data_IF_636720525487
#
_entry.id   IF_636720525487
#
_cell.length_a   1.000
_cell.length_b   1.000
_cell.length_c   1.000
_cell.angle_alpha   90.00
_cell.angle_beta   90.00
_cell.angle_gamma   90.00
#
_symmetry.space_group_name_H-M   'P 1'
#
loop_
_entity.id
_entity.type
_entity.pdbx_description
1 polymer ?
#
# COMPACT_ATOMS: atom_id res chain seq x y z
N UNK A 1 27.51 -25.77 16.74
CA UNK A 1 26.25 -25.93 16.84
C UNK A 1 25.05 -24.59 16.08
N UNK A 2 24.61 -24.49 15.60
CA UNK A 2 24.06 -23.07 14.85
C UNK A 2 23.34 -22.00 16.29
N UNK A 3 23.45 -21.13 16.30
CA UNK A 3 23.27 -20.09 17.33
C UNK A 3 21.78 -19.98 17.51
N UNK A 4 21.00 -21.01 18.51
CA UNK A 4 19.53 -20.68 17.99
C UNK A 4 18.86 -19.72 18.77
N UNK A 5 19.63 -18.63 19.43
CA UNK A 5 19.11 -16.95 19.65
C UNK A 5 19.63 -15.84 18.73
N UNK A 6 19.90 -16.43 17.80
CA UNK A 6 20.55 -15.51 16.83
C UNK A 6 19.87 -14.50 16.49
N UNK A 7 18.92 -14.96 15.60
CA UNK A 7 17.92 -14.26 14.96
C UNK A 7 16.94 -13.34 16.06
N UNK A 8 17.00 -13.58 17.39
CA UNK A 8 16.23 -12.31 18.38
C UNK A 8 17.95 -11.14 18.42
N UNK A 9 18.85 -11.74 18.37
CA UNK A 9 20.10 -11.13 18.71
C UNK A 9 20.02 -10.09 17.78
N UNK A 10 19.69 -10.41 16.41
CA UNK A 10 20.16 -9.87 15.06
C UNK A 10 19.16 -8.89 14.83
N UNK A 11 17.63 -9.28 15.24
CA UNK A 11 16.54 -8.38 15.29
C UNK A 11 16.81 -7.02 16.36
N UNK A 12 17.31 -7.82 17.22
CA UNK A 12 17.45 -6.23 18.42
C UNK A 12 18.03 -5.50 18.09
N UNK A 13 19.59 -5.49 17.61
CA UNK A 13 20.29 -5.30 17.01
C UNK A 13 20.05 -4.58 15.49
N UNK A 14 19.66 -4.79 14.70
CA UNK A 14 19.26 -4.00 13.67
C UNK A 14 17.79 -2.92 14.14
N UNK A 15 17.43 -3.48 15.00
CA UNK A 15 16.41 -2.23 15.63
C UNK A 15 16.99 -1.05 16.41
N UNK A 16 18.31 -1.45 16.87
CA UNK A 16 18.42 -0.38 17.90
C UNK A 16 19.45 0.74 16.82
N UNK A 17 20.26 -0.22 15.34
CA UNK A 17 20.51 0.62 14.75
C UNK A 17 20.17 1.23 13.01
N UNK A 18 18.90 0.48 13.09
CA UNK A 18 18.78 0.88 11.51
C UNK A 18 16.58 1.33 12.14
N UNK A 19 16.14 0.75 12.85
CA UNK A 19 14.69 0.30 12.97
C UNK A 19 14.39 1.93 13.77
N UNK A 20 15.10 1.96 14.38
CA UNK A 20 14.83 3.46 15.38
C UNK A 20 14.99 4.73 14.44
N UNK A 21 15.97 4.75 13.70
CA UNK A 21 16.06 5.79 12.60
C UNK A 21 15.07 5.54 11.85
N UNK A 22 14.28 4.05 11.21
CA UNK A 22 13.56 4.67 10.35
C UNK A 22 12.05 5.08 10.87
N UNK A 23 12.04 4.69 11.85
CA UNK A 23 11.33 5.13 12.74
C UNK A 23 10.83 6.57 13.09
N UNK A 24 12.33 7.16 13.07
CA UNK A 24 12.08 8.69 13.51
C UNK A 24 12.09 9.35 12.20
N UNK A 25 12.62 8.73 10.89
CA UNK A 25 12.64 9.44 9.91
C UNK A 25 11.56 9.63 9.70
N UNK A 26 10.04 8.22 9.54
CA UNK A 26 8.97 8.24 8.73
C UNK A 26 7.66 9.39 9.91
N UNK A 27 8.26 9.60 11.27
CA UNK A 27 7.85 10.68 11.91
C UNK A 27 8.10 12.49 11.39
N UNK A 28 9.06 12.48 11.16
CA UNK A 28 9.99 13.62 10.95
C UNK A 28 9.81 14.16 9.45
N UNK A 29 9.38 15.64 9.03
CA UNK A 29 9.09 16.55 9.94
C UNK A 29 7.61 16.62 11.14
N UNK A 30 7.72 17.03 12.12
CA UNK A 30 6.11 17.10 12.98
C UNK A 30 5.66 18.50 12.31
N UNK A 31 4.84 19.17 11.55
CA UNK A 31 4.09 20.43 11.28
C UNK A 31 3.38 20.96 11.86
N UNK A 32 3.22 22.10 12.70
CA UNK A 32 2.17 22.73 12.95
C UNK A 32 1.26 23.12 11.85
N UNK A 33 -0.42 23.14 12.27
CA UNK A 33 -1.23 23.47 11.32
C UNK A 33 -1.43 24.27 10.76
N UNK A 34 -0.45 25.67 11.19
CA UNK A 34 -0.27 27.02 10.15
C UNK A 34 1.04 26.56 9.68
N UNK A 35 1.96 25.62 9.45
CA UNK A 35 2.93 25.72 8.95
C UNK A 35 4.24 26.87 9.36
N UNK A 36 4.03 27.13 10.36
CA UNK A 36 5.07 28.05 11.27
C UNK A 36 6.50 27.60 11.93
N UNK A 37 5.87 26.00 12.64
CA UNK A 37 6.67 26.01 13.34
C UNK A 37 7.11 24.08 12.80
N UNK A 38 8.08 23.93 12.88
CA UNK A 38 8.60 21.83 11.96
C UNK A 38 9.22 21.73 13.39
N UNK A 39 8.99 20.57 13.58
CA UNK A 39 9.89 19.65 14.78
C UNK A 39 10.44 18.40 14.16
N UNK A 40 11.94 18.73 13.89
CA UNK A 40 12.48 17.36 13.13
C UNK A 40 13.45 16.75 14.27
N UNK A 41 13.65 15.41 14.01
CA UNK A 41 14.58 14.42 14.80
C UNK A 41 15.82 14.26 14.12
N UNK A 42 16.86 14.53 14.75
CA UNK A 42 17.90 14.85 14.50
C UNK A 42 18.85 13.53 13.93
N UNK A 43 18.49 12.74 15.56
CA UNK A 43 19.43 11.49 16.23
C UNK A 43 18.87 11.17 17.56
N UNK A 44 19.32 10.11 17.70
CA UNK A 44 19.02 9.52 19.39
C UNK A 44 20.09 9.06 19.78
N UNK A 45 20.49 9.19 20.98
CA UNK A 45 21.27 8.19 21.96
C UNK A 45 20.31 6.83 22.76
N UNK A 46 20.85 6.05 23.02
CA UNK A 46 20.10 5.14 24.04
C UNK A 46 21.63 5.17 24.76
N UNK A 47 21.55 5.92 26.39
CA UNK A 47 22.57 5.71 27.21
C UNK A 47 22.55 4.45 28.21
N UNK A 48 23.14 3.98 27.45
CA UNK A 48 23.48 2.43 28.50
C UNK A 48 24.40 2.47 29.77
N UNK A 49 24.95 3.11 29.80
CA UNK A 49 26.18 3.44 30.81
C UNK A 49 24.68 4.08 32.19
N UNK A 50 23.59 5.03 31.76
CA UNK A 50 22.93 4.93 33.18
C UNK A 50 22.11 4.23 33.34
N UNK A 51 21.61 2.94 32.75
CA UNK A 51 21.31 2.05 33.85
C UNK A 51 21.15 1.62 35.12
N UNK A 52 20.08 1.98 35.81
CA UNK A 52 19.39 2.13 37.11
C UNK A 52 20.08 0.82 37.84
N UNK A 53 19.85 -0.31 37.59
CA UNK A 53 20.11 -1.33 38.01
C UNK A 53 20.32 -2.63 37.51
N UNK A 54 21.43 -3.51 37.93
CA UNK A 54 21.66 -4.94 36.92
C UNK A 54 20.90 -5.76 36.91
N UNK A 55 21.11 -7.05 36.16
CA UNK A 55 19.70 -7.79 35.82
C UNK A 55 19.21 -8.45 36.90
N UNK A 56 20.45 -8.72 37.99
CA UNK A 56 20.07 -9.60 39.09
C UNK A 56 19.23 -8.72 39.84
N UNK A 57 19.56 -7.31 39.72
CA UNK A 57 18.81 -6.53 41.00
C UNK A 57 17.47 -5.73 40.40
N UNK A 58 17.25 -6.13 38.87
CA UNK A 58 16.08 -5.79 39.01
C UNK A 58 14.92 -7.19 38.53
N UNK A 59 15.77 -8.38 38.68
CA UNK A 59 14.85 -9.61 38.93
C UNK A 59 14.30 -9.48 40.58
N UNK A 60 15.52 -8.85 41.41
CA UNK A 60 14.98 -8.84 43.07
C UNK A 60 13.88 -7.91 43.12
N UNK A 61 14.07 -6.56 42.50
CA UNK A 61 13.44 -5.33 42.95
C UNK A 61 11.77 -5.65 42.26
N UNK A 62 11.77 -6.59 41.35
CA UNK A 62 10.75 -6.47 40.43
C UNK A 62 10.70 -5.19 39.27
N UNK A 63 11.85 -4.70 38.84
CA UNK A 63 12.07 -3.62 38.14
C UNK A 63 12.73 -4.20 36.52
N UNK A 64 12.43 -3.15 35.19
CA UNK A 64 12.82 -3.69 33.85
C UNK A 64 13.72 -2.92 33.98
N UNK A 65 14.61 -3.87 33.03
CA UNK A 65 16.32 -3.24 32.70
C UNK A 65 16.17 -2.95 31.96
N UNK A 66 16.57 -1.64 31.72
CA UNK A 66 16.50 -0.53 30.72
C UNK A 66 17.64 0.45 30.93
N UNK A 67 17.64 1.31 29.42
CA UNK A 67 18.66 2.61 29.45
C UNK A 67 17.36 4.04 28.81
N UNK A 68 18.06 4.66 29.47
CA UNK A 68 17.03 5.96 28.86
C UNK A 68 17.58 6.32 27.48
N UNK A 69 16.41 6.77 26.77
CA UNK A 69 16.70 7.02 24.98
C UNK A 69 16.51 8.28 25.24
N UNK A 70 17.21 9.18 24.81
CA UNK A 70 17.46 10.77 24.46
C UNK A 70 17.45 11.15 22.95
N UNK A 71 16.81 11.68 23.02
CA UNK A 71 16.56 11.82 21.24
C UNK A 71 16.80 13.46 20.84
N UNK A 72 17.57 13.79 19.94
CA UNK A 72 17.92 15.16 19.84
C UNK A 72 16.89 15.60 18.77
N UNK A 73 16.04 16.87 18.57
CA UNK A 73 15.41 17.36 18.38
C UNK A 73 15.88 18.93 17.81
N UNK A 74 15.29 19.33 16.38
CA UNK A 74 15.72 20.37 16.04
C UNK A 74 13.90 21.12 15.92
N UNK A 75 13.81 22.25 16.20
CA UNK A 75 12.50 22.95 15.75
C UNK A 75 13.00 24.16 15.07
N UNK A 76 12.58 24.00 13.74
CA UNK A 76 12.35 25.60 13.24
C UNK A 76 10.94 26.52 13.69
N UNK A 77 11.62 27.71 13.67
CA UNK A 77 10.40 28.89 13.96
C UNK A 77 10.46 29.70 12.71
N UNK A 78 9.85 29.36 11.70
CA UNK A 78 9.64 30.03 10.44
C UNK A 78 9.43 31.53 10.34
N UNK A 79 8.30 32.13 11.39
CA UNK A 79 8.49 33.50 11.65
C UNK A 79 9.63 34.19 12.47
N UNK A 80 10.01 33.40 13.02
CA UNK A 80 11.70 34.33 13.54
C UNK A 80 12.42 34.12 13.02
N UNK A 81 12.28 32.92 12.13
CA UNK A 81 13.70 32.58 11.12
C UNK A 81 14.24 32.20 12.70
N UNK A 82 14.32 31.21 13.88
CA UNK A 82 14.82 30.60 14.65
C UNK A 82 15.25 29.46 14.67
N UNK A 83 16.33 28.98 14.66
CA UNK A 83 16.49 27.23 14.44
C UNK A 83 17.07 26.71 16.48
N UNK A 84 16.39 26.19 16.78
CA UNK A 84 16.37 25.61 18.16
C UNK A 84 17.16 24.10 18.49
N UNK A 85 18.07 23.45 18.81
CA UNK A 85 18.07 22.31 19.00
C UNK A 85 18.13 21.99 20.65
N UNK A 86 17.44 20.61 20.90
CA UNK A 86 17.71 19.81 22.35
C UNK A 86 17.15 18.26 22.47
N UNK A 87 18.31 18.23 23.82
CA UNK A 87 17.79 16.48 23.76
C UNK A 87 16.32 16.52 24.56
N UNK A 88 15.98 15.48 24.28
CA UNK A 88 14.51 15.49 25.29
C UNK A 88 15.20 13.62 25.16
N UNK A 89 14.65 13.77 26.68
CA UNK A 89 14.20 12.70 27.19
C UNK A 89 13.21 11.65 26.51
N UNK A 90 12.64 10.72 26.06
CA UNK A 90 11.67 9.72 25.12
C UNK A 90 11.14 8.79 25.91
N UNK A 91 11.64 8.26 26.99
CA UNK A 91 11.33 6.89 27.80
C UNK A 91 12.59 5.52 28.16
N UNK A 92 12.12 4.97 28.89
CA UNK A 92 13.29 4.17 29.10
C UNK A 92 12.74 2.59 27.97
N UNK A 93 13.95 2.26 27.20
CA UNK A 93 14.22 1.47 26.49
C UNK A 93 14.83 -0.50 26.88
N UNK A 94 13.78 -0.59 27.00
CA UNK A 94 14.65 -2.14 28.06
C UNK A 94 15.67 -2.92 26.82
N UNK A 95 16.54 -3.29 27.38
CA UNK A 95 17.88 -3.82 26.72
C UNK A 95 17.65 -5.02 26.78
N UNK A 96 17.80 -6.00 25.46
CA UNK A 96 18.57 -7.06 25.84
C UNK A 96 19.71 -7.96 26.65
N UNK A 97 19.67 -9.14 27.11
CA UNK A 97 20.33 -9.76 28.16
C UNK A 97 21.10 -10.31 26.95
N UNK A 98 22.25 -11.16 27.33
CA UNK A 98 23.10 -11.55 26.67
C UNK A 98 22.20 -13.39 26.09
N UNK A 99 21.63 -13.66 27.10
CA UNK A 99 20.70 -14.98 26.51
C UNK A 99 19.75 -14.84 25.56
N UNK A 100 19.61 -13.14 24.24
CA UNK A 100 18.36 -12.77 23.91
C UNK A 100 17.42 -12.75 24.66
N UNK A 101 17.06 -13.02 26.22
CA UNK A 101 15.93 -12.21 26.95
C UNK A 101 15.93 -10.55 27.47
N UNK A 102 14.60 -10.06 27.81
CA UNK A 102 14.27 -8.89 28.59
C UNK A 102 13.62 -9.40 29.54
N UNK A 103 14.09 -8.33 30.69
CA UNK A 103 13.87 -8.28 32.26
C UNK A 103 12.87 -7.34 32.36
N UNK A 104 11.58 -7.36 32.06
CA UNK A 104 10.38 -6.66 32.44
C UNK A 104 9.82 -7.06 33.67
N UNK A 105 9.80 -6.04 34.49
CA UNK A 105 9.49 -6.44 35.67
C UNK A 105 9.70 -7.52 36.72
N UNK A 106 10.81 -7.36 36.92
CA UNK A 106 11.52 -8.52 37.43
C UNK A 106 11.76 -10.14 36.56
N UNK A 107 10.62 -10.29 35.88
CA UNK A 107 10.55 -11.58 34.81
C UNK A 107 10.87 -11.85 33.79
N UNK A 108 11.80 -12.19 33.75
CA UNK A 108 12.70 -12.63 32.60
C UNK A 108 11.55 -12.99 31.53
N UNK A 109 11.40 -12.18 29.90
CA UNK A 109 10.86 -12.89 28.95
C UNK A 109 11.66 -12.61 27.35
N UNK A 110 11.10 -13.29 26.31
CA UNK A 110 11.34 -13.56 25.06
C UNK A 110 10.42 -13.38 24.07
N UNK A 111 10.81 -12.55 23.37
CA UNK A 111 9.96 -11.75 21.97
C UNK A 111 10.10 -13.10 21.20
N UNK A 112 8.99 -13.70 21.26
CA UNK A 112 8.39 -14.57 20.21
C UNK A 112 8.20 -14.41 18.60
N UNK A 113 9.34 -15.04 17.79
CA UNK A 113 9.06 -14.65 16.39
C UNK A 113 8.02 -15.07 15.93
N UNK A 114 6.98 -14.26 15.06
CA UNK A 114 5.56 -14.66 14.72
C UNK A 114 5.79 -14.74 12.74
N UNK A 115 5.37 -15.73 12.17
CA UNK A 115 5.25 -15.80 10.62
C UNK A 115 4.00 -14.77 10.37
N UNK A 116 3.84 -14.12 10.04
CA UNK A 116 3.16 -13.05 9.34
C UNK A 116 2.81 -13.17 7.48
N UNK A 117 1.76 -12.83 7.02
CA UNK A 117 1.71 -13.07 5.59
C UNK A 117 2.34 -11.76 4.86
N UNK A 118 3.33 -12.27 4.13
CA UNK A 118 4.30 -11.06 3.35
C UNK A 118 3.16 -9.65 2.69
N UNK A 119 3.18 -8.86 2.65
CA UNK A 119 2.95 -7.80 1.88
C UNK A 119 2.64 -8.32 0.18
N UNK A 120 0.98 -8.07 -0.33
CA UNK A 120 1.22 -8.52 -1.89
C UNK A 120 -0.23 -9.02 -2.18
N UNK A 121 -0.53 -9.62 -3.07
CA UNK A 121 -1.92 -9.73 -3.75
C UNK A 121 -1.44 -10.81 -3.85
N UNK A 122 -2.53 -11.81 -3.48
CA UNK A 122 -2.53 -13.17 -3.42
C UNK A 122 -4.14 -13.77 -4.01
N UNK A 123 -4.45 -14.80 -4.68
CA UNK A 123 -5.49 -15.23 -5.44
C UNK A 123 -5.85 -16.40 -4.61
N UNK A 124 -7.15 -16.49 -5.28
CA UNK A 124 -7.66 -18.05 -4.63
C UNK A 124 -8.46 -18.63 -5.84
N UNK A 125 -8.85 -19.93 -5.91
CA UNK A 125 -9.93 -20.20 -6.10
C UNK A 125 -10.52 -21.03 -5.40
N UNK A 126 -11.91 -20.80 -5.11
CA UNK A 126 -12.93 -21.60 -4.45
C UNK A 126 -13.83 -22.19 -5.52
N UNK A 127 -15.21 -23.14 -4.78
CA UNK A 127 -16.13 -23.55 -5.87
C UNK A 127 -17.55 -23.56 -4.27
N UNK A 128 -18.44 -23.35 -5.53
CA UNK A 128 -19.85 -22.78 -4.83
C UNK A 128 -20.29 -24.62 -4.51
N UNK A 129 -21.67 -24.53 -4.03
CA UNK A 129 -22.40 -25.83 -4.12
C UNK A 129 -22.81 -26.55 -5.25
N UNK A 130 -22.84 -25.82 -6.60
CA UNK A 130 -23.03 -26.40 -7.32
C UNK A 130 -21.37 -26.90 -8.22
N UNK A 131 -20.72 -26.60 -7.73
CA UNK A 131 -19.24 -26.72 -8.24
C UNK A 131 -18.65 -25.56 -9.44
N UNK A 132 -19.41 -24.71 -9.36
CA UNK A 132 -18.79 -23.33 -10.26
C UNK A 132 -17.84 -22.61 -9.51
N UNK A 133 -16.52 -22.51 -10.43
CA UNK A 133 -15.32 -21.91 -9.94
C UNK A 133 -15.62 -19.65 -9.42
N UNK A 134 -15.29 -19.91 -8.13
CA UNK A 134 -15.32 -18.68 -7.36
C UNK A 134 -13.94 -17.96 -7.52
N UNK A 135 -14.13 -17.12 -7.95
CA UNK A 135 -12.47 -16.33 -7.80
C UNK A 135 -12.32 -15.35 -6.61
N UNK A 136 -11.14 -15.53 -6.20
CA UNK A 136 -11.05 -14.60 -4.58
C UNK A 136 -9.61 -13.78 -4.95
N UNK A 137 -9.30 -12.67 -4.67
CA UNK A 137 -8.07 -12.17 -4.12
C UNK A 137 -8.08 -11.13 -3.01
N UNK A 138 -6.80 -11.13 -2.34
CA UNK A 138 -6.85 -10.90 -1.01
C UNK A 138 -5.47 -9.56 -1.33
N UNK A 139 -5.71 -8.71 -1.13
CA UNK A 139 -4.57 -7.24 -0.99
C UNK A 139 -4.17 -7.77 0.28
N UNK A 140 -2.52 -7.67 0.34
CA UNK A 140 -2.13 -7.33 2.26
C UNK A 140 -1.10 -6.25 1.65
N UNK A 141 -1.44 -5.06 2.45
CA UNK A 141 -0.46 -4.36 2.48
C UNK A 141 0.51 -3.97 4.02
N UNK A 142 1.48 -3.58 3.55
CA UNK A 142 2.79 -3.87 5.30
C UNK A 142 1.91 -2.71 6.73
N UNK A 143 1.33 -1.66 6.25
CA UNK A 143 0.29 -0.97 7.03
C UNK A 143 -0.81 -0.69 6.00
N UNK A 144 -1.69 -0.76 6.98
CA UNK A 144 -2.87 -0.24 6.25
C UNK A 144 -4.19 -1.33 6.05
N UNK A 145 -5.24 -0.91 5.57
CA UNK A 145 -6.81 -1.93 5.96
C UNK A 145 -6.02 -2.68 3.91
N UNK A 146 -6.79 -4.19 4.70
CA UNK A 146 -7.08 -5.25 3.43
C UNK A 146 -8.12 -4.64 2.74
N UNK A 147 -7.88 -5.35 1.67
CA UNK A 147 -8.57 -5.68 0.25
C UNK A 147 -9.03 -7.18 0.09
N UNK A 148 -10.20 -7.25 0.48
CA UNK A 148 -10.88 -9.15 -0.31
C UNK A 148 -11.84 -8.40 -0.93
N UNK A 149 -11.37 -9.26 -2.29
CA UNK A 149 -12.33 -9.69 -3.73
C UNK A 149 -12.72 -10.91 -3.65
N UNK A 150 -14.16 -10.99 -3.93
CA UNK A 150 -15.12 -12.17 -4.27
C UNK A 150 -15.79 -12.40 -5.06
N UNK A 151 -15.91 -13.01 -6.14
CA UNK A 151 -17.03 -13.08 -6.93
C UNK A 151 -17.91 -14.06 -6.23
N UNK A 152 -19.43 -13.99 -6.14
CA UNK A 152 -20.72 -14.47 -5.89
C UNK A 152 -20.82 -15.57 -6.94
N UNK A 153 -21.89 -16.81 -6.45
CA UNK A 153 -22.78 -17.60 -7.64
C UNK A 153 -23.36 -16.82 -8.63
N UNK A 154 -23.92 -15.65 -8.78
CA UNK A 154 -24.21 -14.48 -9.88
C UNK A 154 -23.31 -13.97 -10.41
N UNK A 155 -21.77 -14.11 -10.61
CA UNK A 155 -20.74 -13.29 -11.05
C UNK A 155 -20.54 -12.29 -10.67
N UNK A 156 -21.58 -11.79 -9.67
CA UNK A 156 -21.31 -10.18 -9.14
C UNK A 156 -19.65 -10.21 -8.25
N UNK A 157 -19.40 -9.10 -8.58
CA UNK A 157 -17.81 -8.90 -7.67
C UNK A 157 -17.80 -8.11 -6.66
N UNK A 158 -17.68 -8.65 -5.46
CA UNK A 158 -17.59 -7.64 -4.22
C UNK A 158 -16.39 -7.37 -3.80
N UNK A 159 -16.28 -6.80 -2.86
CA UNK A 159 -15.03 -5.93 -1.99
C UNK A 159 -15.65 -5.84 -0.96
N UNK A 160 -14.32 -6.16 -0.40
CA UNK A 160 -14.71 -5.93 1.65
C UNK A 160 -13.37 -5.53 1.64
N UNK A 161 -13.50 -3.99 2.36
CA UNK A 161 -12.68 -3.03 3.61
C UNK A 161 -12.31 -3.63 4.70
N UNK A 162 -10.96 -3.72 4.84
CA UNK A 162 -10.89 -4.13 6.58
C UNK A 162 -11.41 -4.66 7.03
N UNK A 163 -12.15 -6.12 7.08
CA UNK A 163 -12.93 -6.50 7.60
C UNK A 163 -14.68 -6.35 7.57
N UNK A 164 -15.09 -5.00 6.38
CA UNK A 164 -16.25 -4.87 6.90
C UNK A 164 -17.55 -5.31 6.37
N UNK A 165 -18.43 -5.27 5.98
CA UNK A 165 -19.61 -6.07 4.72
C UNK A 165 -19.05 -5.61 3.43
N UNK A 166 -18.80 -6.70 2.59
CA UNK A 166 -19.37 -6.48 1.33
C UNK A 166 -20.16 -5.16 0.70
N UNK A 167 -19.77 -4.97 -0.79
CA UNK A 167 -20.01 -4.21 -1.25
C UNK A 167 -19.80 -4.12 -3.24
N UNK A 168 -20.61 -3.99 -3.88
CA UNK A 168 -20.10 -4.35 -5.17
C UNK A 168 -19.07 -3.41 -5.38
N UNK A 169 -18.12 -4.02 -6.16
CA UNK A 169 -16.66 -3.63 -6.50
C UNK A 169 -17.08 -2.05 -7.53
N UNK A 170 -17.80 -1.98 -7.73
CA UNK A 170 -18.43 -0.52 -8.62
C UNK A 170 -18.46 0.52 -7.61
N UNK A 171 -18.91 0.01 -6.41
CA UNK A 171 -19.23 1.12 -5.24
C UNK A 171 -18.05 1.45 -4.96
N UNK A 172 -17.02 0.50 -5.24
CA UNK A 172 -15.53 1.04 -4.79
C UNK A 172 -14.53 1.89 -6.03
N UNK A 173 -14.95 1.56 -7.07
CA UNK A 173 -14.59 2.03 -8.08
C UNK A 173 -14.54 3.47 -8.12
N UNK A 174 -16.38 3.36 -8.26
CA UNK A 174 -16.75 5.21 -8.21
C UNK A 174 -15.98 5.63 -6.97
N UNK A 175 -15.98 5.42 -5.74
CA UNK A 175 -15.02 5.52 -4.41
C UNK A 175 -13.97 6.48 -4.99
N UNK A 176 -13.21 5.72 -5.50
CA UNK A 176 -11.63 5.98 -6.18
C UNK A 176 -11.41 7.18 -7.31
N UNK A 177 -12.78 7.41 -7.69
CA UNK A 177 -12.71 8.70 -8.76
C UNK A 177 -13.50 8.38 -10.08
N UNK A 178 -14.04 6.93 -10.67
CA UNK A 178 -14.29 6.58 -11.64
C UNK A 178 -16.18 6.55 -11.35
N UNK A 179 -16.74 7.84 -11.91
CA UNK A 179 -18.15 7.69 -11.58
C UNK A 179 -18.87 7.30 -11.76
N UNK A 180 -18.62 7.19 -13.11
CA UNK A 180 -20.11 6.65 -14.43
C UNK A 180 -19.95 5.77 -14.61
N UNK A 181 -20.87 4.56 -14.84
CA UNK A 181 -20.99 3.17 -15.32
C UNK A 181 -20.60 3.35 -16.56
N UNK A 182 -20.67 4.49 -18.00
CA UNK A 182 -19.87 4.32 -18.86
C UNK A 182 -18.12 4.88 -18.65
N UNK A 183 -18.03 5.64 -17.65
CA UNK A 183 -16.34 5.33 -17.49
C UNK A 183 -15.66 4.07 -16.84
N UNK A 184 -16.66 3.05 -16.12
CA UNK A 184 -15.73 2.07 -16.05
C UNK A 184 -16.29 1.15 -16.75
N UNK A 185 -16.95 0.68 -17.77
CA UNK A 185 -17.26 -0.11 -19.17
C UNK A 185 -15.99 0.62 -19.98
N UNK A 186 -15.36 1.97 -20.13
CA UNK A 186 -14.47 2.60 -21.00
C UNK A 186 -12.89 1.93 -20.48
N UNK A 187 -12.90 1.93 -18.82
CA UNK A 187 -11.47 1.48 -18.30
C UNK A 187 -11.32 0.04 -18.74
N UNK A 188 -12.76 -0.61 -17.98
CA UNK A 188 -12.32 -2.43 -17.97
C UNK A 188 -12.89 -3.29 -19.43
N UNK A 189 -13.62 -2.17 -20.15
CA UNK A 189 -14.30 -2.91 -21.40
C UNK A 189 -15.55 -3.63 -21.36
N UNK A 190 -15.75 -4.74 -22.13
CA UNK A 190 -16.90 -5.82 -22.04
C UNK A 190 -16.36 -6.89 -20.81
N UNK A 191 -16.61 -6.85 -19.54
CA UNK A 191 -16.36 -7.75 -18.66
C UNK A 191 -18.18 -7.91 -17.80
N UNK A 192 -18.25 -9.56 -17.93
CA UNK A 192 -19.51 -9.71 -17.56
C UNK A 192 -19.61 -9.77 -15.97
N UNK A 193 -18.91 -9.53 -15.42
CA UNK A 193 -18.93 -9.73 -14.28
C UNK A 193 -18.60 -8.21 -13.14
N UNK A 194 -18.40 -7.13 -14.18
CA UNK A 194 -18.44 -5.51 -13.88
C UNK A 194 -20.05 -5.46 -14.04
N UNK A 195 -20.66 -5.79 -15.19
CA UNK A 195 -22.07 -5.78 -15.74
C UNK A 195 -22.91 -6.32 -14.56
N UNK A 196 -22.78 -7.47 -14.18
CA UNK A 196 -23.54 -7.82 -12.67
C UNK A 196 -23.27 -7.36 -12.13
N UNK A 197 -22.16 -7.13 -11.74
CA UNK A 197 -22.28 -6.00 -10.62
C UNK A 197 -22.69 -4.83 -10.68
N UNK A 198 -23.06 -4.18 -11.01
CA UNK A 198 -24.13 -2.60 -11.46
C UNK A 198 -25.49 -3.13 -11.22
N UNK A 199 -25.70 -4.59 -11.32
CA UNK A 199 -27.07 -4.68 -11.00
C UNK A 199 -27.73 -4.87 -9.09
N UNK A 200 -26.52 -4.44 -8.67
CA UNK A 200 -26.33 -4.81 -7.32
C UNK A 200 -25.82 -3.48 -6.63
N UNK A 201 -25.37 -2.55 -7.50
CA UNK A 201 -24.89 -1.03 -7.01
C UNK A 201 -26.20 -0.16 -6.89
N UNK A 202 -26.14 0.55 -5.94
CA UNK A 202 -27.29 1.36 -5.43
C UNK A 202 -26.46 3.09 -6.11
N UNK A 203 -25.50 3.22 -5.86
CA UNK A 203 -24.64 4.24 -6.43
C UNK A 203 -24.70 4.19 -8.08
N UNK A 204 -24.81 5.77 -8.14
CA UNK A 204 -24.67 5.87 -10.04
C UNK A 204 -23.64 6.84 -9.96
N UNK A 205 -23.08 7.83 -8.91
CA UNK A 205 -22.00 8.45 -9.58
C UNK A 205 -20.59 8.56 -8.06
N UNK A 206 -20.08 9.39 -8.68
CA UNK A 206 -18.67 9.17 -7.22
C UNK A 206 -19.34 10.18 -5.81
N UNK A 207 -19.98 10.61 -5.47
CA UNK A 207 -20.83 10.85 -4.32
C UNK A 207 -21.36 10.23 -3.68
N UNK A 208 -22.11 9.58 -4.27
CA UNK A 208 -22.49 8.48 -4.03
C UNK A 208 -22.15 6.79 -3.70
N UNK A 209 -21.00 6.64 -4.79
CA UNK A 209 -20.31 5.81 -4.15
C UNK A 209 -19.30 5.72 -2.88
N UNK A 210 -18.53 7.13 -2.58
CA UNK A 210 -18.58 7.78 -1.42
C UNK A 210 -19.30 7.66 -0.20
N UNK A 211 -20.46 7.35 -0.10
CA UNK A 211 -21.19 7.70 1.06
C UNK A 211 -21.55 6.19 1.14
N UNK A 212 -21.53 5.58 -0.05
CA UNK A 212 -21.93 3.75 0.31
C UNK A 212 -20.82 2.97 0.93
N UNK A 213 -19.97 3.60 0.39
CA UNK A 213 -18.60 2.75 1.18
C UNK A 213 -18.27 3.00 2.54
N UNK A 214 -18.55 4.75 2.57
CA UNK A 214 -18.21 5.19 4.17
C UNK A 214 -19.62 4.59 5.35
N UNK A 215 -20.57 4.50 4.77
CA UNK A 215 -21.77 3.51 5.76
C UNK A 215 -21.25 2.43 5.97
N UNK A 216 -20.49 1.72 5.57
CA UNK A 216 -20.03 0.26 5.71
C UNK A 216 -18.81 0.25 6.35
N UNK A 217 -18.05 1.32 5.99
CA UNK A 217 -16.57 1.72 6.94
C UNK A 217 -17.00 1.78 8.50
N UNK A 218 -18.23 3.00 8.62
CA UNK A 218 -18.14 3.31 9.55
C UNK A 218 -19.96 3.93 10.30
N UNK A 219 -20.50 2.26 10.53
CA UNK A 219 -22.04 2.43 10.76
C UNK A 219 -22.31 3.20 11.41
N UNK A 220 -23.27 3.80 11.37
CA UNK A 220 -23.74 5.21 12.21
C UNK A 220 -23.33 6.30 12.73
N UNK A 221 -22.62 6.34 11.51
CA UNK A 221 -21.86 8.03 11.66
C UNK A 221 -23.06 9.22 10.87
N UNK A 222 -23.36 10.12 10.86
CA UNK A 222 -23.68 10.96 9.79
C UNK A 222 -23.39 10.99 8.35
N UNK A 223 -23.47 10.77 7.52
CA UNK A 223 -23.12 10.87 5.63
C UNK A 223 -22.45 12.08 5.75
N UNK A 224 -21.51 12.74 5.47
CA UNK A 224 -21.02 13.59 4.59
C UNK A 224 -19.97 13.13 3.70
N UNK A 225 -19.84 13.84 2.18
CA UNK A 225 -19.57 13.31 1.24
C UNK A 225 -17.80 14.03 1.52
N UNK A 226 -17.50 14.99 2.57
CA UNK A 226 -16.56 15.81 2.94
C UNK A 226 -15.96 14.65 4.19
N UNK A 227 -16.61 14.16 4.64
CA UNK A 227 -15.80 13.12 5.72
C UNK A 227 -15.62 11.69 5.01
N UNK A 228 -15.88 11.76 4.08
CA UNK A 228 -16.36 10.61 3.73
C UNK A 228 -14.62 10.29 2.20
N UNK A 229 -14.81 11.56 2.02
CA UNK A 229 -13.86 11.68 1.15
C UNK A 229 -12.13 11.68 2.02
N UNK A 230 -12.47 12.59 2.75
CA UNK A 230 -10.93 12.08 4.16
C UNK A 230 -10.95 11.04 4.26
N UNK A 231 -11.72 10.49 4.97
CA UNK A 231 -11.65 8.87 5.32
C UNK A 231 -10.89 8.01 3.78
N UNK A 232 -11.44 7.97 3.25
CA UNK A 232 -10.43 7.24 1.66
C UNK A 232 -9.42 7.76 1.32
N UNK A 233 -9.24 8.81 1.42
CA UNK A 233 -8.03 9.30 0.81
C UNK A 233 -6.58 8.50 2.10
N UNK A 234 -7.29 9.26 3.32
CA UNK A 234 -6.79 9.02 5.07
C UNK A 234 -6.03 7.36 4.23
N UNK A 235 -7.04 5.97 4.45
CA UNK A 235 -7.18 4.87 3.85
C UNK A 235 -5.97 4.87 3.23
N UNK A 236 -6.33 4.83 2.24
CA UNK A 236 -5.76 4.37 0.79
C UNK A 236 -4.28 5.27 0.40
N UNK A 237 -4.19 6.64 0.37
CA UNK A 237 -3.52 7.42 -0.15
C UNK A 237 -2.23 8.41 0.50
N UNK A 238 -2.44 8.30 1.76
CA UNK A 238 -1.64 8.47 2.99
C UNK A 238 -0.61 7.62 3.19
N UNK A 239 0.68 7.75 2.62
CA UNK A 239 1.99 7.28 3.24
C UNK A 239 2.13 6.75 4.55
N UNK A 240 1.69 7.68 5.50
CA UNK A 240 1.87 6.92 6.33
C UNK A 240 0.94 6.17 7.44
N UNK A 241 -0.20 6.14 6.71
CA UNK A 241 -1.40 5.47 6.74
C UNK A 241 -1.35 3.82 6.32
N UNK A 242 -0.98 4.19 4.58
CA UNK A 242 -1.02 2.79 4.06
C UNK A 242 0.26 2.86 3.10
N UNK A 243 1.16 1.87 3.50
CA UNK A 243 1.79 1.11 2.73
C UNK A 243 2.51 -0.34 2.21
N UNK A 244 2.98 -0.36 0.99
CA UNK A 244 3.03 -2.03 0.55
C UNK A 244 4.28 -2.20 1.20
N UNK A 245 5.56 -1.64 1.46
CA UNK A 245 6.85 -1.61 1.36
C UNK A 245 7.58 -1.91 0.38
N UNK A 246 9.15 -2.26 0.36
CA UNK A 246 9.75 -2.43 -1.38
C UNK A 246 9.16 -3.91 -1.49
N UNK A 247 8.90 -4.88 -0.22
CA UNK A 247 8.59 -6.44 -0.26
C UNK A 247 7.53 -6.59 -1.11
N UNK A 248 6.30 -5.77 -0.70
CA UNK A 248 5.08 -6.03 -1.17
C UNK A 248 4.93 -5.31 -2.70
N UNK A 249 5.87 -4.29 -3.04
CA UNK A 249 5.27 -3.72 -4.15
C UNK A 249 6.83 -4.17 -5.33
N UNK A 250 7.16 -5.19 -4.62
CA UNK A 250 7.83 -5.81 -5.91
C UNK A 250 6.81 -7.25 -5.98
N UNK A 251 6.50 -7.59 -5.00
CA UNK A 251 5.19 -8.69 -5.20
C UNK A 251 4.10 -8.37 -6.54
N UNK A 252 3.58 -7.10 -5.96
CA UNK A 252 2.58 -6.44 -6.76
C UNK A 252 3.20 -6.22 -7.83
N UNK A 253 4.07 -5.69 -8.64
CA UNK A 253 4.84 -5.40 -9.65
C UNK A 253 4.89 -7.04 -10.49
N UNK A 254 5.66 -7.75 -10.02
CA UNK A 254 5.47 -8.91 -10.31
C UNK A 254 4.47 -10.23 -11.35
N UNK A 255 3.42 -9.67 -10.44
CA UNK A 255 1.94 -10.28 -10.51
C UNK A 255 0.85 -9.62 -11.34
N UNK A 256 1.39 -7.83 -11.29
CA UNK A 256 0.23 -7.07 -12.30
C UNK A 256 1.30 -6.50 -13.43
N UNK A 257 2.51 -6.64 -13.12
CA UNK A 257 3.11 -6.18 -14.71
C UNK A 257 2.45 -6.53 -15.72
N UNK A 258 1.92 -5.68 -17.40
CA UNK A 258 1.45 -5.87 -18.55
C UNK A 258 1.93 -7.22 -19.01
N UNK A 259 3.49 -6.78 -18.95
CA UNK A 259 3.81 -8.41 -19.61
C UNK A 259 3.95 -10.00 -18.72
N UNK A 260 3.63 -9.99 -17.81
CA UNK A 260 3.57 -10.93 -17.37
C UNK A 260 2.32 -11.48 -17.15
N UNK A 261 1.02 -10.97 -18.10
CA UNK A 261 -0.17 -11.42 -17.41
C UNK A 261 -0.34 -12.09 -19.13
N UNK A 262 0.44 -10.71 -20.32
CA UNK A 262 -0.15 -10.69 -22.07
C UNK A 262 0.54 -11.93 -22.32
N UNK A 263 2.08 -12.31 -21.86
CA UNK A 263 3.41 -13.25 -22.15
C UNK A 263 2.17 -14.82 -22.34
N UNK A 264 2.68 -15.46 -23.62
CA UNK A 264 1.87 -16.69 -23.80
C UNK A 264 0.63 -16.62 -24.91
N UNK A 265 -0.24 -15.58 -24.65
CA UNK A 265 -1.57 -15.26 -25.15
C UNK A 265 -1.31 -14.65 -26.74
N UNK A 266 -2.44 -14.82 -27.40
CA UNK A 266 -2.57 -14.35 -28.89
C UNK A 266 -3.69 -12.64 -28.92
N UNK A 267 -2.43 -11.60 -29.64
CA UNK A 267 -3.41 -10.33 -29.80
C UNK A 267 -4.50 -10.49 -30.18
N UNK A 268 -5.54 -9.93 -29.69
CA UNK A 268 -6.79 -9.61 -29.89
C UNK A 268 -6.93 -8.41 -31.30
N UNK A 269 -6.21 -7.51 -30.47
CA UNK A 269 -5.97 -6.53 -31.65
C UNK A 269 -4.90 -5.56 -32.01
N UNK A 270 -4.09 -4.86 -32.90
CA UNK A 270 -2.97 -3.99 -33.20
C UNK A 270 -2.27 -3.39 -31.77
N UNK A 271 -1.50 -3.60 -31.81
CA UNK A 271 -0.59 -2.90 -30.47
C UNK A 271 0.11 -1.81 -30.86
N UNK A 272 -0.01 -0.85 -30.95
CA UNK A 272 0.94 0.61 -31.61
C UNK A 272 1.42 0.89 -30.15
N UNK A 273 2.58 1.56 -30.88
CA UNK A 273 3.26 2.65 -29.37
C UNK A 273 2.75 3.86 -29.41
N UNK A 274 2.48 4.43 -28.50
CA UNK A 274 1.67 5.45 -28.14
C UNK A 274 2.10 6.84 -28.29
N UNK A 275 3.24 7.12 -28.65
CA UNK A 275 4.51 8.33 -28.14
C UNK A 275 4.78 8.20 -30.16
N UNK A 276 5.25 7.11 -30.94
CA UNK A 276 5.71 7.08 -31.86
C UNK A 276 4.27 6.95 -33.19
N UNK A 277 3.42 5.85 -32.73
CA UNK A 277 2.49 5.63 -33.59
C UNK A 277 2.96 4.29 -34.41
N UNK A 278 4.19 3.98 -34.41
CA UNK A 278 4.38 2.75 -34.96
C UNK A 278 3.72 1.05 -34.53
N UNK A 279 3.89 0.59 -35.90
CA UNK A 279 3.26 -0.87 -35.09
C UNK A 279 4.17 -1.76 -34.48
N UNK A 280 3.82 -2.18 -33.51
CA UNK A 280 4.85 -3.10 -32.21
C UNK A 280 4.60 -4.24 -32.47
N UNK A 281 2.75 -4.98 -33.22
CA UNK A 281 2.79 -6.16 -33.44
C UNK A 281 1.67 -6.30 -33.38
N UNK A 282 0.61 -6.81 -34.79
CA UNK A 282 -0.15 -7.07 -35.31
C UNK A 282 -1.30 -7.92 -34.23
N UNK A 283 -2.57 -7.70 -34.44
CA UNK A 283 -3.45 -9.18 -34.49
C UNK A 283 -3.04 -10.07 -34.74
N UNK A 284 -3.79 -11.49 -33.49
CA UNK A 284 -3.10 -13.06 -34.22
C UNK A 284 -1.57 -13.54 -34.10
N UNK A 285 -0.97 -11.71 -33.54
CA UNK A 285 0.53 -12.04 -32.65
C UNK A 285 0.74 -12.95 -31.63
N UNK A 286 1.54 -13.80 -31.41
CA UNK A 286 1.77 -15.00 -30.48
C UNK A 286 2.29 -13.94 -29.19
N UNK A 287 2.47 -14.02 -28.28
CA UNK A 287 3.05 -12.81 -27.28
C UNK A 287 4.16 -13.41 -26.76
N UNK A 288 5.67 -13.43 -27.12
CA UNK A 288 6.64 -13.92 -26.75
C UNK A 288 7.26 -13.11 -25.73
N UNK A 289 8.05 -13.62 -24.90
CA UNK A 289 8.87 -12.92 -23.38
C UNK A 289 9.83 -11.45 -23.82
N UNK A 290 10.24 -11.71 -25.29
CA UNK A 290 10.84 -10.14 -25.94
C UNK A 290 9.85 -8.89 -26.59
N UNK A 291 8.63 -10.14 -26.84
CA UNK A 291 7.71 -8.95 -27.41
C UNK A 291 6.68 -8.08 -26.46
N UNK A 292 6.94 -9.28 -25.20
CA UNK A 292 5.96 -8.65 -24.06
C UNK A 292 6.33 -7.33 -23.43
N UNK A 293 8.03 -7.56 -23.01
CA UNK A 293 8.85 -6.65 -22.43
C UNK A 293 8.81 -5.25 -23.55
N UNK A 294 8.68 -5.20 -25.13
CA UNK A 294 8.48 -4.16 -25.78
C UNK A 294 7.52 -3.54 -25.79
N UNK A 295 6.49 -4.37 -25.82
CA UNK A 295 5.15 -3.60 -24.97
C UNK A 295 5.02 -3.18 -24.02
N UNK A 296 5.54 -3.56 -22.95
CA UNK A 296 5.34 -2.73 -21.67
C UNK A 296 6.37 -1.46 -21.85
N UNK A 297 7.46 -1.55 -22.28
CA UNK A 297 8.83 -0.51 -22.16
C UNK A 297 8.04 0.73 -23.39
N UNK A 298 7.04 0.66 -24.29
CA UNK A 298 6.31 1.31 -24.83
C UNK A 298 5.00 1.70 -24.24
N UNK A 299 5.43 1.93 -23.05
CA UNK A 299 4.26 2.47 -22.16
C UNK A 299 2.71 2.31 -22.63
N UNK A 300 2.67 1.25 -23.68
CA UNK A 300 1.30 0.57 -23.94
C UNK A 300 -0.10 0.91 -22.59
N UNK A 301 -0.97 1.32 -22.51
CA UNK A 301 -1.65 1.61 -21.37
C UNK A 301 -2.88 0.43 -21.09
N UNK A 302 -3.27 -0.23 -22.28
CA UNK A 302 -3.50 -1.33 -22.28
C UNK A 302 -3.64 -2.49 -23.48
N UNK A 303 -3.60 -3.66 -23.49
CA UNK A 303 -3.80 -4.89 -24.46
C UNK A 303 -5.05 -5.70 -24.56
N UNK A 304 -5.64 -5.65 -25.93
CA UNK A 304 -6.67 -7.07 -25.96
C UNK A 304 -5.79 -8.70 -25.87
N UNK A 305 -6.28 -9.54 -25.30
CA UNK A 305 -5.79 -10.63 -25.53
C UNK A 305 -6.90 -11.59 -25.91
N UNK A 306 -6.54 -12.48 -26.71
CA UNK A 306 -7.48 -13.89 -26.91
C UNK A 306 -7.50 -14.82 -25.74
N UNK A 307 -8.43 -15.54 -25.07
CA UNK A 307 -8.51 -16.43 -24.68
C UNK A 307 -9.78 -17.47 -25.28
N UNK A 308 -9.51 -18.75 -24.02
CA UNK A 308 -10.66 -19.73 -24.78
C UNK A 308 -12.29 -19.34 -25.12
N UNK A 309 -12.73 -18.45 -24.07
CA UNK A 309 -13.69 -17.95 -23.76
C UNK A 309 -14.42 -16.90 -24.58
N UNK A 310 -12.79 -15.57 -24.69
CA UNK A 310 -13.52 -14.41 -25.46
C UNK A 310 -12.11 -13.61 -25.37
N UNK A 311 -12.35 -12.42 -26.10
CA UNK A 311 -11.25 -11.95 -25.72
C UNK A 311 -11.04 -10.43 -24.36
N UNK A 312 -10.12 -10.45 -23.86
CA UNK A 312 -10.09 -9.62 -22.62
C UNK A 312 -9.15 -8.89 -22.38
N UNK A 313 -9.30 -7.72 -22.25
CA UNK A 313 -8.85 -6.75 -22.14
C UNK A 313 -7.78 -6.06 -21.03
N UNK A 314 -6.42 -6.08 -21.18
CA UNK A 314 -5.61 -6.24 -19.65
C UNK A 314 -5.13 -5.06 -19.72
N UNK A 315 -5.51 -4.22 -18.50
CA UNK A 315 -4.38 -2.74 -18.11
C UNK A 315 -3.12 -3.08 -17.69
N UNK A 316 -2.70 -2.24 -18.18
CA UNK A 316 -1.31 -1.62 -17.43
C UNK A 316 -1.66 -1.39 -15.98
N UNK A 317 -0.17 -1.81 -15.04
CA UNK A 317 -0.37 -1.00 -13.94
C UNK A 317 0.74 -0.05 -13.66
N UNK A 318 1.61 0.20 -14.57
CA UNK A 318 2.26 1.27 -14.60
C UNK A 318 2.21 2.83 -15.18
N UNK A 319 0.35 2.73 -15.55
CA UNK A 319 -0.18 3.57 -16.56
C UNK A 319 -0.95 4.59 -15.32
N UNK A 320 -0.25 5.81 -14.66
CA UNK A 320 -0.84 6.72 -13.78
C UNK A 320 -0.88 8.21 -14.07
N UNK A 321 -1.91 8.47 -13.53
CA UNK A 321 -2.28 9.90 -13.81
C UNK A 321 -1.58 11.15 -12.49
N UNK A 322 -1.23 11.66 -13.67
CA UNK A 322 0.19 12.48 -12.86
C UNK A 322 -0.24 13.35 -11.57
N UNK A 323 -1.32 13.64 -11.51
CA UNK A 323 -2.69 14.86 -10.61
C UNK A 323 -2.04 14.30 -9.14
N UNK A 324 -2.41 13.08 -9.25
CA UNK A 324 -1.63 12.76 -7.97
C UNK A 324 -0.32 12.37 -7.52
N UNK A 325 0.55 13.00 -8.35
CA UNK A 325 2.65 13.39 -7.92
C UNK A 325 2.53 14.47 -7.82
N UNK A 326 2.24 15.67 -8.76
CA UNK A 326 2.43 16.90 -8.35
C UNK A 326 1.43 17.75 -8.14
N UNK A 327 1.83 19.42 -7.54
CA UNK A 327 1.30 20.11 -6.80
C UNK A 327 0.47 21.47 -7.93
N UNK A 328 0.96 20.95 -9.33
CA UNK A 328 0.38 21.77 -10.21
C UNK A 328 -0.68 21.36 -10.90
N UNK A 329 -1.83 22.13 -11.76
CA UNK A 329 -2.68 21.60 -12.66
C UNK A 329 -1.52 21.09 -13.84
N UNK A 330 -1.52 19.61 -14.55
CA UNK A 330 -1.17 19.09 -15.63
C UNK A 330 -1.35 19.41 -16.96
N UNK A 331 -2.64 20.03 -16.96
CA UNK A 331 -3.28 20.61 -18.07
C UNK A 331 -2.25 21.99 -18.57
N UNK A 332 -2.16 22.67 -17.64
CA UNK A 332 -1.40 23.90 -18.36
C UNK A 332 0.24 23.15 -18.69
N UNK A 333 0.32 22.23 -18.03
CA UNK A 333 1.74 21.61 -18.73
C UNK A 333 1.74 20.81 -20.12
N UNK A 334 0.17 21.22 -20.41
CA UNK A 334 -0.01 19.82 -21.64
C UNK A 334 -0.55 18.84 -21.78
N UNK A 335 -0.31 18.00 -20.61
CA UNK A 335 -0.53 16.61 -20.15
C UNK A 335 -1.97 16.31 -19.85
N UNK A 336 -2.53 15.73 -20.95
CA UNK A 336 -3.76 15.34 -20.68
C UNK A 336 -4.54 13.97 -20.56
N UNK A 337 -3.06 12.66 -20.93
CA UNK A 337 -3.42 11.45 -20.92
C UNK A 337 -2.42 11.30 -19.69
N UNK A 338 -2.52 9.54 -19.26
CA UNK A 338 -1.81 8.99 -18.03
C UNK A 338 -0.15 8.94 -18.31
N UNK A 339 0.34 8.97 -17.70
CA UNK A 339 1.69 8.83 -17.66
C UNK A 339 2.29 7.20 -17.48
N UNK A 340 3.60 7.21 -17.93
CA UNK A 340 4.69 5.81 -17.61
C UNK A 340 5.24 5.90 -16.79
N UNK A 341 4.97 5.62 -15.08
CA UNK A 341 5.28 5.67 -13.93
C UNK A 341 6.87 5.56 -13.28
N UNK A 342 7.77 4.68 -14.33
CA UNK A 342 9.00 5.01 -14.30
C UNK A 342 9.88 6.21 -14.74
N UNK A 343 9.32 6.25 -16.11
CA UNK A 343 9.31 7.77 -16.45
C UNK A 343 9.51 8.76 -15.86
N UNK A 344 7.95 9.05 -14.87
CA UNK A 344 7.63 9.89 -13.97
C UNK A 344 8.65 10.14 -12.54
N UNK A 345 8.95 8.64 -12.41
CA UNK A 345 10.08 8.60 -11.05
C UNK A 345 11.30 9.18 -11.26
N UNK A 346 11.95 8.93 -12.74
CA UNK A 346 13.58 9.90 -12.84
C UNK A 346 12.96 11.28 -13.15
N UNK A 347 12.02 11.65 -12.87
CA UNK A 347 11.96 13.22 -13.26
C UNK A 347 11.44 13.86 -11.49
N UNK A 348 11.07 13.14 -10.96
CA UNK A 348 10.32 13.67 -9.58
C UNK A 348 11.98 13.40 -8.46
#
# INVERSE_FOLDING_TARGET
MPNLIEVQKDSYHWFLTEGLKEVFDDISPIEDYSGHLSLEFVGFELCEDDVKYSIEKCKERDATYAAPLKVRVRLYNKEKEEITEHEIFMGDLPLMTETGTFVINGAERVIVSQLVRSPGIYYGIGHDKIGKKLYSCTVIPNRGAWLEYETDSNDVFYVRVDRTRKVPITVLIRALGVGTNDEIRALFGDEPKIEASFTKDTAENYQEGLLELYKKIRPGEPLSVESAESLINAMFFDPRRYDLAKVGRYKFNKKLMLKNRIRGFVLAEDVVDMGTGELIAAAGTKVTAELADEIQNAAVPYVYVQTEERNVKVLSSMMVDITHYVDCDPKELGVTELVYYPVLQQIL
#
